data_IF_161394898801
#
_entry.id   IF_161394898801
#
_cell.length_a   1.000
_cell.length_b   1.000
_cell.length_c   1.000
_cell.angle_alpha   90.00
_cell.angle_beta   90.00
_cell.angle_gamma   90.00
#
_symmetry.space_group_name_H-M   'P 1'
#
loop_
_entity.id
_entity.type
_entity.pdbx_description
1 polymer ?
#
# COMPACT_ATOMS: atom_id res chain seq x y z
N UNK A 1 -32.36 -13.23 2.41
CA UNK A 1 -31.73 -13.35 1.34
C UNK A 1 -30.21 -13.14 1.38
N UNK A 2 -29.25 -14.08 1.39
CA UNK A 2 -27.76 -13.43 1.56
C UNK A 2 -27.64 -13.03 0.84
N UNK A 3 -27.04 -11.71 0.92
CA UNK A 3 -26.28 -10.54 -0.47
C UNK A 3 -25.28 -10.92 -0.64
N UNK A 4 -24.73 -11.19 -2.02
CA UNK A 4 -23.41 -11.44 -2.55
C UNK A 4 -22.58 -10.31 -2.49
N UNK A 5 -21.39 -10.61 -2.72
CA UNK A 5 -20.34 -9.52 -2.14
C UNK A 5 -20.59 -8.26 -3.39
N UNK A 6 -20.72 -8.55 -4.63
CA UNK A 6 -20.69 -7.64 -5.43
C UNK A 6 -22.29 -6.81 -5.14
N UNK A 7 -23.18 -7.38 -4.81
CA UNK A 7 -24.54 -6.45 -3.82
C UNK A 7 -24.08 -5.86 -3.02
N UNK A 8 -23.01 -6.29 -1.69
CA UNK A 8 -22.79 -5.81 -0.86
C UNK A 8 -21.55 -4.53 -1.26
N UNK A 9 -21.00 -4.51 -2.16
CA UNK A 9 -20.21 -3.73 -2.61
C UNK A 9 -20.97 -2.85 -3.36
N UNK A 10 -21.93 -2.82 -4.10
CA UNK A 10 -22.32 -2.20 -4.57
C UNK A 10 -23.34 -0.97 -3.70
N UNK A 11 -23.29 -1.41 -2.64
CA UNK A 11 -24.39 -0.88 -1.04
C UNK A 11 -23.60 0.11 -1.05
N UNK A 12 -22.07 -0.44 -0.78
CA UNK A 12 -20.97 0.87 -0.18
C UNK A 12 -21.02 1.71 -1.11
N UNK A 13 -20.77 1.13 -1.98
CA UNK A 13 -20.77 2.55 -3.59
C UNK A 13 -21.66 2.91 -3.52
N UNK A 14 -23.12 2.91 -3.67
CA UNK A 14 -24.22 3.87 -3.36
C UNK A 14 -24.20 4.75 -1.87
N UNK A 15 -23.35 3.94 -1.14
CA UNK A 15 -23.56 4.86 0.03
C UNK A 15 -22.84 5.73 0.05
N UNK A 16 -21.67 5.49 -0.40
CA UNK A 16 -20.38 6.96 -0.75
C UNK A 16 -21.13 7.50 -1.50
N UNK A 17 -22.05 7.57 -2.93
CA UNK A 17 -22.57 8.70 -3.68
C UNK A 17 -23.81 9.52 -2.58
N UNK A 18 -24.60 8.61 -2.10
CA UNK A 18 -25.74 9.13 -1.21
C UNK A 18 -25.65 10.12 -0.14
N UNK A 19 -23.96 9.90 0.46
CA UNK A 19 -23.41 10.38 1.66
C UNK A 19 -22.98 11.97 0.68
N UNK A 20 -22.28 12.07 -0.10
CA UNK A 20 -21.82 12.75 -1.19
C UNK A 20 -22.78 13.90 -1.54
N UNK A 21 -24.13 13.27 -2.28
CA UNK A 21 -25.02 13.63 -2.79
C UNK A 21 -26.02 14.91 -2.03
N UNK A 22 -26.00 14.46 -0.32
CA UNK A 22 -26.25 14.75 0.60
C UNK A 22 -25.67 16.20 1.54
N UNK A 23 -24.17 16.49 0.79
CA UNK A 23 -23.30 17.80 1.19
C UNK A 23 -23.38 18.45 0.06
N UNK A 24 -23.75 18.18 -1.21
CA UNK A 24 -23.98 18.42 -2.50
C UNK A 24 -23.56 20.05 -2.32
N UNK A 25 -24.60 21.20 -1.84
CA UNK A 25 -24.49 22.26 -1.98
C UNK A 25 -22.75 23.03 -1.21
N UNK A 26 -22.38 22.37 -0.25
CA UNK A 26 -21.77 22.70 0.90
C UNK A 26 -19.77 22.16 0.27
N UNK A 27 -19.90 21.00 -0.57
CA UNK A 27 -19.26 20.19 -1.50
C UNK A 27 -18.76 21.50 -2.62
N UNK A 28 -20.05 21.38 -3.10
CA UNK A 28 -19.61 22.92 -4.38
C UNK A 28 -19.33 24.42 -3.74
N UNK A 29 -19.67 24.25 -3.04
CA UNK A 29 -18.98 25.81 -2.38
C UNK A 29 -17.70 25.69 -2.06
N UNK A 30 -17.40 24.65 -1.28
CA UNK A 30 -15.91 24.97 -0.81
C UNK A 30 -14.58 24.34 -2.90
N UNK A 31 -15.34 23.48 -3.37
CA UNK A 31 -14.65 23.25 -4.72
C UNK A 31 -14.68 24.83 -5.20
N UNK A 32 -15.43 25.56 -5.48
CA UNK A 32 -15.46 27.01 -5.94
C UNK A 32 -14.83 28.03 -5.43
N UNK A 33 -14.83 27.92 -3.95
CA UNK A 33 -13.43 28.76 -2.97
C UNK A 33 -11.98 28.28 -3.84
N UNK A 34 -11.40 26.81 -3.67
CA UNK A 34 -10.58 26.26 -3.94
C UNK A 34 -10.05 27.17 -5.49
N UNK A 35 -11.37 26.74 -6.19
CA UNK A 35 -11.26 27.22 -7.92
C UNK A 35 -10.73 28.49 -7.77
N UNK A 36 -11.54 29.65 -7.40
CA UNK A 36 -11.24 30.80 -6.96
C UNK A 36 -10.25 31.37 -6.23
N UNK A 37 -9.57 30.83 -5.61
CA UNK A 37 -7.78 30.92 -5.40
C UNK A 37 -6.69 30.41 -6.17
N UNK A 38 -7.29 29.57 -6.92
CA UNK A 38 -6.33 29.10 -7.99
C UNK A 38 -6.13 30.18 -9.41
N UNK A 39 -7.69 30.54 -9.61
CA UNK A 39 -7.69 31.47 -10.52
C UNK A 39 -6.98 32.65 -10.41
N UNK A 40 -7.01 33.17 -8.89
CA UNK A 40 -6.03 34.73 -8.87
C UNK A 40 -4.85 34.63 -9.25
N UNK A 41 -4.05 33.67 -9.72
CA UNK A 41 -2.63 33.14 -10.30
C UNK A 41 -2.49 32.81 -11.38
N UNK A 42 -3.12 32.87 -12.37
CA UNK A 42 -3.42 33.10 -13.98
C UNK A 42 -2.58 31.86 -14.33
N UNK A 43 -2.31 30.52 -14.06
CA UNK A 43 -1.79 29.71 -14.76
C UNK A 43 -2.60 28.46 -15.86
N UNK A 44 -1.95 27.77 -16.47
CA UNK A 44 -2.98 26.72 -17.58
C UNK A 44 -3.06 25.59 -16.36
N UNK A 45 -3.06 25.31 -15.07
CA UNK A 45 -3.02 24.82 -14.07
C UNK A 45 -4.68 25.30 -13.21
N UNK A 46 -4.98 26.24 -13.55
CA UNK A 46 -6.49 26.59 -13.37
C UNK A 46 -7.53 25.63 -14.21
N UNK A 47 -6.76 25.99 -15.71
CA UNK A 47 -8.34 24.82 -16.61
C UNK A 47 -8.37 23.61 -16.46
N UNK A 48 -7.08 22.61 -16.07
CA UNK A 48 -7.13 21.43 -15.59
C UNK A 48 -7.99 21.09 -14.35
N UNK A 49 -7.95 21.87 -13.27
CA UNK A 49 -8.53 21.76 -11.92
C UNK A 49 -9.95 22.11 -12.27
N UNK A 50 -10.54 22.59 -13.12
CA UNK A 50 -11.88 23.72 -13.36
C UNK A 50 -12.30 21.90 -14.21
N UNK A 51 -11.52 21.64 -15.24
CA UNK A 51 -12.19 20.49 -15.78
C UNK A 51 -12.38 19.06 -14.54
N UNK A 52 -11.30 19.31 -13.90
CA UNK A 52 -11.61 18.16 -12.98
C UNK A 52 -12.84 18.25 -11.78
N UNK A 53 -12.98 19.24 -11.66
CA UNK A 53 -13.96 20.30 -10.65
C UNK A 53 -15.50 19.50 -11.35
N UNK A 54 -15.41 20.03 -12.89
CA UNK A 54 -16.48 20.01 -13.51
C UNK A 54 -17.32 18.38 -14.12
N UNK A 55 -15.81 17.65 -14.01
CA UNK A 55 -16.45 16.08 -14.09
C UNK A 55 -16.44 15.82 -13.04
N UNK A 56 -16.01 15.56 -12.10
CA UNK A 56 -16.11 15.28 -10.58
C UNK A 56 -17.63 15.68 -9.96
N UNK A 57 -17.81 16.76 -10.36
CA UNK A 57 -19.19 17.65 -9.96
C UNK A 57 -20.56 16.66 -11.10
N UNK A 58 -20.21 16.56 -12.58
CA UNK A 58 -20.78 15.49 -13.02
C UNK A 58 -21.56 14.10 -12.78
N UNK A 59 -19.90 13.59 -12.71
CA UNK A 59 -20.37 12.24 -12.02
C UNK A 59 -20.92 11.51 -10.67
N UNK A 60 -20.57 13.08 -9.26
CA UNK A 60 -21.54 12.57 -8.34
C UNK A 60 -22.91 13.47 -8.25
N UNK A 61 -23.11 14.09 -8.95
CA UNK A 61 -24.18 15.08 -8.91
C UNK A 61 -25.14 14.92 -9.72
N UNK A 62 -25.05 14.76 -10.94
CA UNK A 62 -25.94 14.66 -12.03
C UNK A 62 -26.14 13.19 -12.83
N UNK A 63 -25.56 12.33 -12.27
CA UNK A 63 -25.80 10.66 -12.68
C UNK A 63 -27.24 10.02 -12.22
N UNK A 64 -27.71 9.92 -12.81
CA UNK A 64 -29.18 9.48 -12.29
C UNK A 64 -29.13 7.55 -12.18
N UNK A 65 -29.76 7.34 -11.18
CA UNK A 65 -30.42 6.22 -10.50
C UNK A 65 -30.26 4.98 -11.40
N UNK A 66 -30.26 4.79 -12.43
CA UNK A 66 -30.95 4.16 -13.03
C UNK A 66 -30.32 2.78 -13.92
N UNK A 67 -28.69 3.06 -13.61
CA UNK A 67 -27.31 2.36 -14.48
C UNK A 67 -26.60 1.77 -13.10
N UNK A 68 -26.70 0.62 -12.83
CA UNK A 68 -25.51 0.05 -11.69
C UNK A 68 -24.23 0.18 -11.70
N UNK A 69 -23.53 0.77 -13.26
CA UNK A 69 -22.06 0.26 -13.10
C UNK A 69 -22.16 2.17 -13.28
N UNK A 70 -20.81 2.49 -13.41
CA UNK A 70 -20.40 4.23 -14.28
C UNK A 70 -19.21 3.44 -15.49
N UNK A 71 -20.20 2.96 -16.52
CA UNK A 71 -19.38 3.16 -17.81
C UNK A 71 -18.97 4.36 -17.86
N UNK A 72 -18.37 4.80 -17.46
CA UNK A 72 -18.09 6.25 -18.39
C UNK A 72 -16.99 6.45 -19.73
N UNK A 73 -18.19 5.92 -20.13
CA UNK A 73 -18.44 5.59 -22.10
C UNK A 73 -18.27 7.44 -22.27
N UNK A 74 -16.98 8.01 -23.21
CA UNK A 74 -16.73 9.11 -23.50
C UNK A 74 -16.74 10.82 -22.81
N UNK A 75 -14.91 10.52 -22.78
CA UNK A 75 -14.12 11.39 -22.97
C UNK A 75 -13.15 10.80 -22.33
N UNK A 76 -11.75 11.06 -23.02
CA UNK A 76 -10.45 10.51 -22.01
C UNK A 76 -10.36 12.31 -21.56
N UNK A 77 -9.99 11.86 -20.09
CA UNK A 77 -10.00 13.18 -19.36
C UNK A 77 -8.23 13.53 -18.63
N UNK A 78 -8.30 14.98 -19.23
CA UNK A 78 -7.06 15.36 -19.14
C UNK A 78 -6.68 15.79 -17.61
N UNK A 79 -7.15 15.11 -17.13
CA UNK A 79 -7.69 15.47 -15.34
C UNK A 79 -6.69 14.82 -14.67
N UNK A 80 -5.62 15.60 -13.72
CA UNK A 80 -4.64 14.83 -12.67
C UNK A 80 -5.40 14.60 -11.68
N UNK A 81 -4.72 12.94 -11.12
CA UNK A 81 -5.13 12.09 -10.19
C UNK A 81 -4.87 12.35 -8.51
N UNK A 82 -3.90 13.77 -8.60
CA UNK A 82 -3.90 14.65 -7.27
C UNK A 82 -5.20 15.27 -7.22
N UNK A 83 -5.42 15.85 -8.12
CA UNK A 83 -6.60 16.71 -8.39
C UNK A 83 -7.84 16.10 -7.47
N UNK A 84 -8.18 14.93 -8.63
CA UNK A 84 -9.03 13.73 -8.01
C UNK A 84 -8.79 13.56 -6.16
N UNK A 85 -7.47 13.12 -5.64
CA UNK A 85 -7.36 12.87 -4.52
C UNK A 85 -7.46 13.95 -3.48
N UNK A 86 -7.23 15.28 -3.93
CA UNK A 86 -7.38 16.48 -3.20
C UNK A 86 -8.56 16.88 -2.96
N UNK A 87 -9.49 16.86 -4.31
CA UNK A 87 -10.52 16.79 -4.00
C UNK A 87 -11.82 16.26 -3.19
N UNK A 88 -11.24 14.55 -3.02
CA UNK A 88 -11.69 13.88 -2.08
C UNK A 88 -11.34 13.67 -0.81
N UNK A 89 -9.92 14.73 -0.47
CA UNK A 89 -9.87 14.85 1.07
C UNK A 89 -10.62 15.96 1.18
N UNK A 90 -10.96 17.34 0.12
CA UNK A 90 -12.30 18.38 1.00
C UNK A 90 -13.23 17.85 0.82
N UNK A 91 -13.71 16.83 0.13
CA UNK A 91 -15.10 16.25 0.50
C UNK A 91 -15.02 15.49 2.00
N UNK A 92 -14.18 14.89 2.41
CA UNK A 92 -14.27 14.07 3.92
C UNK A 92 -14.42 15.54 4.81
N UNK A 93 -13.34 16.71 4.46
CA UNK A 93 -13.19 17.81 5.39
C UNK A 93 -14.45 18.70 5.72
N UNK A 94 -15.24 18.56 4.51
CA UNK A 94 -16.59 19.56 4.34
C UNK A 94 -17.68 18.21 5.41
N UNK A 95 -17.45 17.04 5.14
CA UNK A 95 -18.45 16.29 5.51
C UNK A 95 -18.52 16.68 6.73
N UNK A 96 -17.03 15.87 7.25
CA UNK A 96 -16.67 16.24 9.20
C UNK A 96 -16.90 17.29 10.08
N UNK A 97 -16.95 18.38 9.28
CA UNK A 97 -17.49 19.96 9.36
C UNK A 97 -18.85 19.92 9.94
N UNK A 98 -19.75 18.98 9.23
CA UNK A 98 -20.69 19.66 8.99
C UNK A 98 -21.89 18.08 10.26
N UNK A 99 -21.06 16.79 10.04
CA UNK A 99 -21.86 15.61 10.93
C UNK A 99 -20.28 14.82 11.60
N UNK A 100 -20.65 14.41 12.71
CA UNK A 100 -19.69 13.24 13.40
C UNK A 100 -19.73 12.33 11.72
N UNK A 101 -18.57 12.09 11.17
CA UNK A 101 -18.67 10.69 10.11
C UNK A 101 -18.19 9.81 10.71
N UNK A 102 -19.18 8.80 10.61
CA UNK A 102 -19.26 7.09 10.84
C UNK A 102 -17.38 6.56 9.96
N UNK A 103 -16.68 5.89 10.68
CA UNK A 103 -15.53 5.45 9.65
C UNK A 103 -16.41 4.57 8.34
N UNK A 104 -17.74 4.12 8.47
CA UNK A 104 -18.02 3.35 7.22
C UNK A 104 -18.80 4.57 6.62
N UNK A 105 -18.90 5.40 6.55
CA UNK A 105 -19.26 6.48 5.80
C UNK A 105 -17.67 6.54 5.29
N UNK A 106 -16.55 7.04 5.58
CA UNK A 106 -15.14 7.13 4.91
C UNK A 106 -14.87 6.44 4.48
N UNK A 107 -15.35 4.92 4.49
CA UNK A 107 -14.71 3.65 4.15
C UNK A 107 -15.76 3.84 2.87
N UNK A 108 -17.12 4.49 2.59
CA UNK A 108 -18.17 4.62 1.42
C UNK A 108 -17.77 5.48 0.25
N UNK A 109 -17.02 6.60 0.77
CA UNK A 109 -16.48 7.67 0.21
C UNK A 109 -15.39 7.82 -0.54
N UNK A 110 -14.06 6.93 0.08
CA UNK A 110 -12.84 6.81 -0.26
C UNK A 110 -12.96 4.99 -1.32
N UNK A 111 -13.88 4.45 -0.98
CA UNK A 111 -14.18 3.27 -2.33
C UNK A 111 -14.91 3.95 -3.70
N UNK A 112 -15.69 4.59 -3.15
CA UNK A 112 -16.38 5.51 -4.44
C UNK A 112 -15.27 6.56 -5.45
N UNK A 113 -14.61 7.56 -4.97
CA UNK A 113 -13.44 7.95 -5.64
C UNK A 113 -12.36 7.17 -6.14
N UNK A 114 -12.44 5.89 -5.52
CA UNK A 114 -10.86 4.94 -5.66
C UNK A 114 -11.43 4.39 -7.09
N UNK A 115 -12.42 3.91 -6.98
CA UNK A 115 -13.46 3.36 -8.58
C UNK A 115 -13.56 4.28 -9.94
N UNK A 116 -14.13 5.55 -9.46
CA UNK A 116 -13.61 6.68 -9.96
C UNK A 116 -11.86 7.14 -10.78
N UNK A 117 -11.19 6.95 -9.95
CA UNK A 117 -10.07 6.81 -10.33
C UNK A 117 -9.58 5.15 -11.28
N UNK A 118 -9.88 4.33 -10.35
CA UNK A 118 -9.38 3.08 -11.89
C UNK A 118 -10.33 3.19 -13.06
N UNK A 119 -11.73 3.32 -13.20
CA UNK A 119 -12.26 3.32 -14.20
C UNK A 119 -11.75 5.17 -15.42
N UNK A 120 -11.22 5.94 -14.46
CA UNK A 120 -11.47 7.25 -15.20
C UNK A 120 -9.45 7.38 -15.84
N UNK A 121 -8.56 7.09 -15.05
CA UNK A 121 -7.34 7.08 -15.10
C UNK A 121 -6.67 5.87 -15.83
N UNK A 122 -6.59 4.95 -15.07
CA UNK A 122 -6.19 3.24 -15.01
C UNK A 122 -6.19 2.61 -16.68
N UNK A 123 -7.16 2.80 -16.73
CA UNK A 123 -7.71 2.69 -18.08
C UNK A 123 -6.41 3.08 -19.26
N UNK A 124 -6.33 4.58 -19.50
CA UNK A 124 -5.12 4.51 -20.18
C UNK A 124 -3.52 4.37 -20.15
N UNK A 125 -3.36 4.00 -18.94
CA UNK A 125 -2.18 3.99 -18.38
C UNK A 125 -1.63 2.39 -18.99
N UNK A 126 -2.57 1.67 -19.03
CA UNK A 126 -2.74 0.01 -18.57
C UNK A 126 -2.41 -0.69 -20.01
N UNK A 127 -2.56 0.06 -21.68
CA UNK A 127 -2.66 -0.57 -23.22
C UNK A 127 -1.01 -0.40 -23.15
N UNK A 128 -0.43 0.50 -22.47
CA UNK A 128 0.77 0.49 -23.40
C UNK A 128 2.25 0.32 -22.25
N UNK A 129 2.76 -0.63 -21.50
CA UNK A 129 3.83 -0.47 -20.11
C UNK A 129 4.89 -0.27 -20.70
N UNK A 130 5.40 0.09 -21.86
CA UNK A 130 6.68 0.80 -22.05
C UNK A 130 7.21 2.22 -21.44
N UNK A 131 8.84 2.17 -20.93
CA UNK A 131 9.23 3.64 -21.27
C UNK A 131 8.97 4.52 -22.23
N UNK A 132 9.29 3.89 -23.13
CA UNK A 132 9.43 4.36 -24.73
C UNK A 132 7.82 5.40 -25.11
N UNK A 133 6.94 4.26 -24.53
CA UNK A 133 5.45 4.77 -24.70
C UNK A 133 5.21 6.20 -23.47
N UNK A 134 5.87 5.68 -22.53
CA UNK A 134 5.61 6.92 -21.70
C UNK A 134 6.09 8.28 -22.47
N UNK A 135 7.20 8.27 -22.85
CA UNK A 135 7.98 9.27 -23.19
C UNK A 135 8.11 10.19 -24.87
N UNK A 136 7.34 8.80 -25.04
CA UNK A 136 6.26 9.46 -26.50
C UNK A 136 5.11 9.75 -26.13
N UNK A 137 4.24 9.83 -24.95
CA UNK A 137 3.63 10.50 -24.49
C UNK A 137 3.46 11.82 -23.74
N UNK A 138 4.77 11.73 -23.66
CA UNK A 138 5.29 12.79 -22.56
C UNK A 138 5.49 14.08 -23.70
N UNK A 139 6.32 13.81 -24.81
CA UNK A 139 6.69 14.56 -25.39
C UNK A 139 5.57 15.04 -26.38
N UNK A 140 4.68 14.18 -26.61
CA UNK A 140 2.75 14.45 -27.62
C UNK A 140 2.30 15.49 -27.03
N UNK A 141 2.24 15.48 -25.72
CA UNK A 141 1.07 16.97 -24.57
C UNK A 141 1.24 17.68 -24.92
N UNK A 142 0.45 18.27 -25.57
CA UNK A 142 0.08 19.93 -25.43
C UNK A 142 -0.41 20.40 -24.00
N UNK A 143 0.04 19.93 -23.20
CA UNK A 143 0.14 20.32 -22.06
C UNK A 143 1.38 20.53 -21.36
N UNK A 144 2.51 19.87 -22.04
CA UNK A 144 3.85 20.01 -21.60
C UNK A 144 4.47 20.34 -22.40
N UNK A 145 5.60 21.91 -22.11
CA UNK A 145 6.19 22.36 -23.47
C UNK A 145 7.43 21.63 -23.48
N UNK A 146 7.72 20.30 -23.52
CA UNK A 146 8.53 19.52 -23.72
C UNK A 146 8.76 19.38 -25.36
N UNK A 147 9.93 19.45 -25.74
CA UNK A 147 10.11 19.61 -27.22
C UNK A 147 10.55 18.34 -27.46
N UNK A 148 11.65 17.76 -26.76
CA UNK A 148 12.20 16.28 -26.84
C UNK A 148 12.86 16.14 -25.69
N UNK A 149 12.66 14.73 -25.70
CA UNK A 149 13.58 13.94 -24.79
C UNK A 149 14.62 12.74 -25.48
N UNK A 150 15.76 13.12 -24.96
CA UNK A 150 17.21 12.34 -25.60
C UNK A 150 17.09 10.98 -24.30
N UNK A 151 17.05 9.90 -24.62
CA UNK A 151 17.62 8.93 -23.63
C UNK A 151 19.16 8.08 -23.48
N UNK A 152 19.70 8.69 -22.48
CA UNK A 152 21.22 7.85 -22.47
C UNK A 152 21.79 7.45 -21.65
N UNK A 153 22.30 6.41 -22.47
CA UNK A 153 22.98 5.41 -21.79
C UNK A 153 24.26 5.61 -21.16
N UNK A 154 24.97 4.77 -20.41
CA UNK A 154 26.63 5.01 -20.10
C UNK A 154 27.15 3.66 -21.08
N UNK A 155 27.51 3.47 -21.75
CA UNK A 155 28.97 2.64 -22.63
C UNK A 155 30.24 2.87 -21.77
N UNK A 156 30.66 2.04 -21.29
CA UNK A 156 32.27 1.98 -20.59
C UNK A 156 32.74 3.59 -19.96
N UNK A 157 33.13 3.99 -19.92
CA UNK A 157 33.41 5.81 -19.42
C UNK A 157 32.46 6.79 -20.32
N UNK A 158 31.99 6.11 -21.15
CA UNK A 158 31.06 7.58 -22.04
C UNK A 158 29.50 7.37 -21.77
N UNK A 159 29.22 8.50 -22.09
CA UNK A 159 27.41 8.70 -22.45
C UNK A 159 27.21 8.59 -23.84
N UNK A 160 25.71 7.93 -24.39
CA UNK A 160 25.88 7.96 -25.38
C UNK A 160 24.25 7.54 -25.50
N UNK A 161 24.09 8.55 -26.54
CA UNK A 161 22.40 8.83 -27.09
C UNK A 161 21.95 7.63 -27.16
N UNK A 162 21.11 6.62 -26.38
CA UNK A 162 20.38 5.47 -27.19
C UNK A 162 19.29 5.66 -27.90
N UNK A 163 18.01 6.76 -27.73
CA UNK A 163 17.30 7.25 -28.47
C UNK A 163 16.76 8.56 -28.28
N UNK A 164 15.73 9.02 -29.27
CA UNK A 164 15.64 10.51 -28.83
C UNK A 164 13.88 9.91 -29.38
N UNK A 165 12.96 10.78 -28.49
CA UNK A 165 11.68 11.15 -28.66
C UNK A 165 11.45 12.52 -29.29
N UNK A 166 10.97 13.07 -30.10
CA UNK A 166 10.72 14.56 -29.84
C UNK A 166 9.60 14.62 -30.82
N UNK A 167 8.96 16.13 -31.37
CA UNK A 167 7.58 16.38 -31.93
C UNK A 167 7.86 16.41 -33.20
N UNK A 168 9.14 17.18 -33.48
CA UNK A 168 9.48 16.94 -34.69
C UNK A 168 10.14 15.25 -35.24
N UNK A 169 9.49 14.92 -36.13
CA UNK A 169 9.76 13.50 -36.74
C UNK A 169 11.80 13.60 -37.23
N UNK A 170 12.04 14.66 -37.66
CA UNK A 170 13.10 14.62 -38.28
C UNK A 170 14.40 15.12 -37.00
N UNK A 171 14.09 15.52 -36.09
CA UNK A 171 14.96 15.01 -34.73
C UNK A 171 14.91 13.92 -34.31
N UNK A 172 13.56 13.05 -33.89
CA UNK A 172 13.68 11.87 -33.88
C UNK A 172 14.01 10.79 -34.64
N UNK A 173 14.21 10.93 -36.06
CA UNK A 173 15.27 10.23 -36.33
C UNK A 173 16.42 10.13 -36.13
N UNK A 174 17.25 11.11 -35.32
CA UNK A 174 18.78 11.72 -36.04
C UNK A 174 19.31 10.97 -34.84
N UNK A 175 19.37 9.45 -34.78
CA UNK A 175 20.27 8.85 -33.55
C UNK A 175 21.40 8.75 -34.09
N UNK A 176 22.37 9.18 -35.09
CA UNK A 176 23.50 8.58 -35.25
C UNK A 176 25.05 9.07 -34.63
N UNK A 177 24.84 7.73 -33.51
CA UNK A 177 26.19 8.14 -32.61
C UNK A 177 26.86 9.49 -32.01
N UNK A 178 25.79 9.87 -31.25
CA UNK A 178 26.18 10.85 -30.62
C UNK A 178 26.79 10.06 -29.19
N UNK A 179 27.99 10.28 -28.84
CA UNK A 179 28.68 10.16 -27.58
C UNK A 179 29.51 11.54 -27.07
N UNK A 180 29.64 11.26 -25.51
CA UNK A 180 30.63 12.29 -24.76
C UNK A 180 30.78 11.83 -23.88
N UNK A 181 32.17 12.29 -23.11
CA UNK A 181 32.54 12.13 -21.98
C UNK A 181 31.74 12.44 -20.93
N UNK A 182 31.43 13.36 -21.31
CA UNK A 182 30.19 13.70 -19.75
C UNK A 182 29.47 14.04 -20.36
N UNK A 183 28.10 14.26 -19.14
CA UNK A 183 26.55 14.51 -19.66
C UNK A 183 26.29 15.89 -20.17
N UNK A 184 27.55 16.49 -19.41
CA UNK A 184 27.32 18.25 -19.87
C UNK A 184 27.70 17.98 -21.57
N UNK A 185 28.91 17.69 -22.19
CA UNK A 185 28.81 17.53 -23.30
C UNK A 185 27.93 17.17 -24.17
N UNK A 186 27.33 16.26 -23.39
CA UNK A 186 26.25 15.32 -24.56
C UNK A 186 24.54 16.70 -24.54
N UNK A 187 24.86 17.47 -23.50
CA UNK A 187 23.59 18.33 -23.73
C UNK A 187 23.74 18.74 -24.17
N UNK A 188 25.27 19.72 -23.92
CA UNK A 188 25.52 21.05 -25.38
C UNK A 188 25.11 20.47 -26.74
N UNK A 189 25.70 19.45 -26.91
CA UNK A 189 25.62 18.83 -28.54
C UNK A 189 24.08 18.53 -28.92
N UNK A 190 23.17 18.11 -27.66
CA UNK A 190 22.08 18.09 -27.85
C UNK A 190 21.11 19.32 -28.42
N UNK A 191 21.44 20.25 -27.47
CA UNK A 191 20.52 21.83 -27.75
C UNK A 191 20.92 22.13 -28.84
N UNK A 192 21.91 22.21 -29.25
CA UNK A 192 22.42 22.83 -30.95
C UNK A 192 21.61 21.93 -31.94
N UNK A 193 21.85 20.86 -31.58
CA UNK A 193 20.36 19.77 -32.59
C UNK A 193 19.88 19.75 -32.55
N UNK A 194 18.54 20.16 -31.27
CA UNK A 194 17.12 20.44 -31.34
C UNK A 194 16.26 21.64 -31.18
N UNK A 195 17.76 22.86 -31.30
CA UNK A 195 17.60 23.96 -31.41
C UNK A 195 17.96 25.05 -31.83
N UNK A 196 18.41 24.83 -33.49
CA UNK A 196 19.71 25.44 -34.15
C UNK A 196 19.62 27.19 -34.06
N UNK A 197 18.47 27.28 -34.04
CA UNK A 197 18.52 29.09 -33.96
C UNK A 197 18.13 29.50 -32.65
N UNK A 198 17.56 28.77 -31.89
CA UNK A 198 17.03 29.24 -30.34
C UNK A 198 17.47 28.80 -29.08
N UNK A 199 18.91 28.01 -29.35
CA UNK A 199 19.46 27.40 -28.22
C UNK A 199 19.68 28.76 -26.57
N UNK A 200 19.31 29.54 -26.56
CA UNK A 200 19.77 30.10 -25.54
C UNK A 200 18.04 30.58 -24.70
N UNK A 201 17.48 30.09 -25.30
CA UNK A 201 15.65 30.00 -25.00
C UNK A 201 15.38 28.77 -24.14
N UNK A 202 16.42 27.82 -24.51
CA UNK A 202 16.45 25.66 -24.36
C UNK A 202 16.91 25.58 -23.28
N UNK A 203 16.48 24.94 -22.32
CA UNK A 203 18.17 23.92 -21.80
C UNK A 203 17.41 22.72 -21.42
N UNK A 204 18.73 21.61 -22.08
CA UNK A 204 18.49 20.06 -21.26
C UNK A 204 18.57 19.83 -19.76
N UNK A 205 17.69 19.18 -19.24
CA UNK A 205 17.74 19.18 -17.89
C UNK A 205 18.07 17.50 -17.81
N UNK A 206 19.09 17.02 -17.07
CA UNK A 206 19.79 15.78 -16.46
C UNK A 206 18.69 15.41 -15.61
N UNK A 207 17.69 13.95 -15.88
CA UNK A 207 16.83 13.36 -15.10
C UNK A 207 17.56 12.33 -14.94
N UNK A 208 18.28 11.63 -13.77
CA UNK A 208 18.69 10.20 -13.47
C UNK A 208 16.97 9.27 -13.48
N UNK A 209 17.38 8.01 -14.42
CA UNK A 209 15.82 7.09 -14.18
C UNK A 209 16.69 5.77 -14.36
N UNK A 210 16.57 5.25 -13.32
CA UNK A 210 17.19 3.45 -12.97
C UNK A 210 18.66 3.68 -13.83
N UNK A 211 18.63 2.88 -14.72
CA UNK A 211 20.00 2.79 -15.27
C UNK A 211 20.31 3.54 -16.36
N UNK A 212 19.64 4.71 -16.36
CA UNK A 212 19.98 5.90 -17.78
C UNK A 212 19.74 7.04 -17.19
N UNK A 213 19.73 8.35 -18.16
CA UNK A 213 19.64 9.36 -17.71
C UNK A 213 18.65 10.19 -19.18
N UNK A 214 17.61 10.53 -18.55
CA UNK A 214 17.19 10.83 -19.61
C UNK A 214 17.36 12.73 -19.18
N UNK A 215 17.81 13.18 -20.67
CA UNK A 215 17.64 14.77 -21.05
C UNK A 215 16.70 14.84 -21.42
N UNK A 216 16.21 16.28 -21.08
CA UNK A 216 14.41 16.61 -21.36
C UNK A 216 14.79 18.01 -21.53
N UNK A 217 14.52 18.06 -22.87
CA UNK A 217 14.22 19.79 -23.36
C UNK A 217 13.02 20.78 -23.02
N UNK A 218 13.34 21.63 -21.99
CA UNK A 218 12.38 22.49 -22.02
C UNK A 218 12.52 24.35 -22.13
N UNK A 219 11.87 25.16 -22.74
CA UNK A 219 12.34 26.52 -22.05
C UNK A 219 12.67 27.12 -21.05
N UNK A 220 13.75 27.37 -20.90
CA UNK A 220 14.09 28.12 -19.86
C UNK A 220 13.53 28.24 -18.71
N UNK A 221 12.33 29.28 -19.12
CA UNK A 221 11.19 30.20 -18.06
C UNK A 221 10.53 29.49 -17.74
N UNK A 222 10.31 28.20 -18.64
CA UNK A 222 9.22 27.44 -17.68
C UNK A 222 9.64 26.42 -17.11
N UNK A 223 11.44 26.16 -17.44
CA UNK A 223 11.74 24.65 -16.74
C UNK A 223 12.23 24.28 -15.33
N UNK A 224 12.19 25.20 -14.48
CA UNK A 224 11.40 25.64 -13.05
C UNK A 224 10.42 25.08 -12.21
N UNK A 225 9.44 25.61 -13.49
CA UNK A 225 8.28 25.17 -13.06
C UNK A 225 7.74 24.28 -13.28
N UNK A 226 7.76 23.33 -14.16
CA UNK A 226 7.87 22.35 -14.82
C UNK A 226 8.66 21.17 -14.56
N UNK A 227 9.77 21.04 -14.46
CA UNK A 227 10.63 19.73 -13.63
C UNK A 227 10.23 19.12 -12.79
N UNK A 228 9.31 19.77 -11.31
CA UNK A 228 9.06 18.97 -10.59
C UNK A 228 8.03 18.20 -11.10
N UNK A 229 6.88 19.07 -12.02
CA UNK A 229 5.91 17.92 -12.36
C UNK A 229 6.64 16.89 -13.76
N UNK A 230 7.51 16.85 -14.23
CA UNK A 230 7.84 15.96 -15.43
C UNK A 230 8.59 15.07 -14.13
N UNK A 231 9.42 15.22 -12.85
CA UNK A 231 10.16 14.22 -11.87
C UNK A 231 8.70 13.62 -11.14
N UNK A 232 7.71 14.51 -11.06
CA UNK A 232 6.12 13.63 -10.19
C UNK A 232 5.68 12.53 -11.39
N UNK A 233 5.65 13.10 -12.86
CA UNK A 233 5.16 12.15 -13.78
C UNK A 233 5.90 10.92 -13.70
N UNK A 234 7.66 10.96 -13.85
CA UNK A 234 8.20 9.86 -13.62
C UNK A 234 7.95 8.99 -12.27
N UNK A 235 8.18 9.71 -11.17
CA UNK A 235 7.87 8.66 -10.45
C UNK A 235 6.63 7.90 -10.10
N UNK A 236 5.87 8.67 -10.84
CA UNK A 236 4.41 8.22 -11.17
C UNK A 236 4.07 7.22 -12.09
N UNK A 237 4.89 6.96 -13.00
CA UNK A 237 5.31 5.97 -14.13
C UNK A 237 5.76 5.08 -13.01
N UNK A 238 6.41 5.18 -12.50
CA UNK A 238 7.94 4.81 -11.89
C UNK A 238 6.81 3.64 -10.73
N UNK A 239 5.88 4.32 -9.92
CA UNK A 239 5.22 3.93 -8.95
C UNK A 239 3.94 3.36 -9.61
N UNK A 240 3.34 3.85 -11.41
CA UNK A 240 2.34 3.09 -11.89
C UNK A 240 2.76 1.58 -12.38
N UNK A 241 4.08 1.32 -12.76
CA UNK A 241 4.90 0.09 -12.94
C UNK A 241 4.54 -0.38 -11.58
N UNK A 242 5.00 0.41 -10.48
CA UNK A 242 4.68 -0.31 -8.87
C UNK A 242 3.10 -0.60 -8.69
N UNK A 243 1.98 0.45 -9.52
CA UNK A 243 0.43 -0.08 -9.35
C UNK A 243 0.02 -1.27 -10.10
N UNK A 244 0.59 -1.36 -10.91
CA UNK A 244 0.25 -2.71 -11.98
C UNK A 244 0.87 -4.23 -11.28
N UNK A 245 1.82 -3.79 -10.29
CA UNK A 245 2.03 -4.83 -9.64
C UNK A 245 1.21 -4.85 -7.90
N UNK A 246 1.07 -3.44 -7.69
CA UNK A 246 0.28 -3.70 -6.63
C UNK A 246 -1.40 -4.29 -6.61
N UNK A 247 -1.85 -3.62 -7.99
CA UNK A 247 -3.32 -4.57 -8.18
C UNK A 247 -2.88 -5.94 -8.40
N UNK A 248 -2.02 -6.64 -8.29
CA UNK A 248 -1.44 -7.75 -8.10
C UNK A 248 -1.84 -7.94 -6.70
N UNK A 249 -0.62 -7.52 -5.95
CA UNK A 249 -0.05 -7.68 -4.88
C UNK A 249 -1.13 -7.22 -3.50
N UNK A 250 -2.02 -6.53 -4.03
CA UNK A 250 -2.70 -5.64 -2.93
C UNK A 250 -4.24 -6.71 -3.14
N UNK A 251 -4.06 -7.37 -4.14
CA UNK A 251 -5.04 -8.39 -4.24
C UNK A 251 -4.44 -9.59 -3.65
N UNK A 252 -3.51 -10.30 -3.66
CA UNK A 252 -3.00 -11.59 -3.08
C UNK A 252 -3.07 -11.07 -1.48
N UNK A 253 -2.74 -10.59 -1.19
CA UNK A 253 -2.71 -10.68 0.41
C UNK A 253 -4.30 -10.12 1.16
N UNK A 254 -5.17 -9.48 0.17
CA UNK A 254 -6.68 -9.86 0.26
C UNK A 254 -6.94 -11.56 0.02
N UNK A 255 -6.69 -12.26 -1.36
CA UNK A 255 -7.06 -13.45 -1.44
C UNK A 255 -6.58 -14.17 -0.32
N UNK A 256 -5.16 -14.42 0.38
CA UNK A 256 -4.06 -14.94 1.68
C UNK A 256 -5.31 -14.70 2.60
N UNK A 257 -5.97 -13.68 2.82
CA UNK A 257 -7.04 -13.54 4.11
C UNK A 257 -8.26 -14.61 3.57
N UNK A 258 -9.08 -14.37 2.21
CA UNK A 258 -9.74 -15.06 2.00
C UNK A 258 -9.92 -16.76 2.04
N UNK A 259 -8.72 -17.00 1.84
CA UNK A 259 -7.91 -18.57 1.73
C UNK A 259 -7.87 -19.03 3.21
N UNK A 260 -6.98 -17.98 3.50
CA UNK A 260 -6.88 -18.82 5.27
C UNK A 260 -8.29 -18.68 6.02
N UNK A 261 -9.25 -17.95 5.64
CA UNK A 261 -10.46 -17.81 6.77
C UNK A 261 -11.20 -19.07 6.26
N UNK A 262 -11.58 -19.75 4.61
CA UNK A 262 -12.08 -20.93 4.25
C UNK A 262 -11.24 -21.73 4.78
N UNK A 263 -9.87 -21.58 5.36
CA UNK A 263 -9.29 -23.22 5.75
C UNK A 263 -9.34 -22.90 7.48
N UNK A 264 -9.79 -22.59 7.96
CA UNK A 264 -9.85 -22.41 9.38
C UNK A 264 -11.20 -22.15 9.61
N UNK A 265 -12.25 -21.77 9.35
CA UNK A 265 -13.74 -22.11 9.29
C UNK A 265 -13.82 -23.83 9.32
N UNK A 266 -13.55 -24.59 8.66
CA UNK A 266 -13.86 -25.78 8.95
C UNK A 266 -13.13 -26.62 9.88
N UNK A 267 -12.75 -25.74 10.86
CA UNK A 267 -11.54 -26.50 11.79
C UNK A 267 -13.03 -27.13 12.71
N UNK A 268 -12.83 -28.63 13.20
CA UNK A 268 -13.98 -29.29 14.26
C UNK A 268 -13.48 -29.31 15.60
N UNK A 269 -11.72 -29.04 15.61
CA UNK A 269 -10.58 -29.77 16.91
C UNK A 269 -9.95 -28.30 16.98
N UNK A 270 -9.90 -28.27 18.41
CA UNK A 270 -8.83 -27.30 18.69
C UNK A 270 -7.47 -27.57 18.03
N UNK A 271 -6.94 -29.12 17.92
CA UNK A 271 -6.06 -29.22 17.30
C UNK A 271 -5.82 -28.73 15.73
N UNK A 272 -6.87 -29.11 15.09
CA UNK A 272 -7.01 -29.00 13.85
C UNK A 272 -7.34 -27.16 13.25
N UNK A 273 -7.68 -26.57 14.31
CA UNK A 273 -7.71 -25.10 14.42
C UNK A 273 -6.07 -24.78 14.38
N UNK A 274 -5.35 -25.36 15.80
CA UNK A 274 -4.41 -24.56 15.37
C UNK A 274 -3.27 -25.02 14.24
N UNK A 275 -3.80 -26.26 13.79
CA UNK A 275 -2.82 -26.84 12.47
C UNK A 275 -2.84 -26.28 11.13
N UNK A 276 -4.35 -25.39 10.95
CA UNK A 276 -4.79 -24.72 9.97
C UNK A 276 -4.44 -23.37 10.17
N UNK A 277 -4.54 -22.58 11.26
CA UNK A 277 -4.12 -21.41 11.46
C UNK A 277 -2.31 -21.02 11.53
N UNK A 278 -1.63 -21.83 11.87
CA UNK A 278 -0.37 -22.24 11.92
C UNK A 278 0.34 -22.60 10.28
N UNK A 279 -0.37 -23.00 9.67
CA UNK A 279 0.17 -23.44 8.28
C UNK A 279 -0.49 -22.69 7.88
N UNK A 280 -1.16 -21.75 8.03
CA UNK A 280 -2.10 -21.10 6.85
C UNK A 280 -0.91 -19.44 7.33
N UNK A 281 -0.20 -19.27 8.18
CA UNK A 281 0.46 -18.60 7.85
C UNK A 281 1.80 -18.29 7.75
N UNK A 282 2.03 -19.66 7.32
CA UNK A 282 3.27 -20.38 6.58
C UNK A 282 3.23 -20.44 4.80
N UNK A 283 2.37 -20.95 4.56
CA UNK A 283 2.01 -21.65 3.70
C UNK A 283 1.09 -20.10 2.20
N UNK A 284 0.65 -19.24 2.76
CA UNK A 284 0.21 -18.25 2.56
C UNK A 284 0.70 -16.94 2.86
N UNK A 285 1.73 -16.44 3.84
CA UNK A 285 2.64 -15.84 3.70
C UNK A 285 4.38 -15.61 3.88
N UNK A 286 5.10 -15.06 4.00
CA UNK A 286 6.63 -15.11 3.25
C UNK A 286 7.46 -15.70 4.83
N UNK A 287 6.74 -16.80 5.38
CA UNK A 287 7.61 -17.07 6.71
C UNK A 287 7.93 -18.93 6.32
N UNK A 288 8.32 -19.09 7.10
CA UNK A 288 8.89 -20.81 6.84
C UNK A 288 8.64 -21.33 8.13
N UNK A 289 8.78 -20.86 9.12
CA UNK A 289 8.10 -21.52 10.51
C UNK A 289 7.19 -20.92 11.46
N UNK A 290 6.03 -21.52 12.04
CA UNK A 290 5.07 -20.51 12.91
C UNK A 290 5.01 -21.18 14.41
N UNK A 291 5.11 -20.57 15.25
CA UNK A 291 4.84 -21.32 16.68
C UNK A 291 3.82 -20.22 17.36
N UNK A 292 2.38 -21.20 17.30
CA UNK A 292 1.22 -19.88 18.61
C UNK A 292 1.62 -20.69 20.26
N UNK A 293 1.69 -19.09 20.44
CA UNK A 293 1.33 -19.70 21.83
C UNK A 293 -0.13 -18.70 22.78
N UNK A 294 -0.65 -19.53 23.56
CA UNK A 294 -2.09 -18.32 24.70
C UNK A 294 -0.99 -17.74 25.09
N UNK A 295 -2.09 -16.29 25.54
CA UNK A 295 -1.63 -15.95 26.84
C UNK A 295 -2.41 -15.18 27.91
N UNK A 296 -2.36 -15.32 29.01
CA UNK A 296 -3.31 -15.57 30.63
C UNK A 296 -3.00 -14.25 30.59
N UNK A 297 -3.66 -12.92 30.91
CA UNK A 297 -3.74 -11.96 30.98
C UNK A 297 -3.79 -12.17 32.76
N UNK A 298 -3.96 -12.59 33.43
CA UNK A 298 -4.28 -12.83 35.19
C UNK A 298 -2.99 -13.70 35.79
N UNK A 299 -2.24 -14.64 34.92
CA UNK A 299 -0.81 -14.66 35.77
C UNK A 299 0.38 -14.07 34.83
N UNK A 300 0.21 -13.37 33.64
CA UNK A 300 0.68 -12.84 32.68
C UNK A 300 1.80 -13.88 32.04
N UNK A 301 1.36 -14.96 31.90
CA UNK A 301 2.20 -16.42 31.36
C UNK A 301 1.81 -16.39 29.78
N UNK A 302 2.83 -16.38 29.11
CA UNK A 302 2.36 -16.73 27.85
C UNK A 302 2.82 -18.43 27.49
N UNK A 303 2.02 -19.11 27.19
CA UNK A 303 2.31 -21.09 27.18
C UNK A 303 1.98 -21.28 25.58
N UNK A 304 3.07 -22.07 24.91
CA UNK A 304 2.99 -22.92 23.60
C UNK A 304 2.06 -23.71 23.37
N UNK A 305 1.78 -23.78 22.64
CA UNK A 305 0.05 -24.57 21.58
C UNK A 305 0.92 -25.50 21.00
N UNK A 306 1.14 -25.37 19.53
CA UNK A 306 1.54 -26.23 18.15
C UNK A 306 2.82 -25.13 17.77
N UNK A 307 3.27 -26.35 17.10
CA UNK A 307 4.23 -25.60 16.02
C UNK A 307 3.98 -26.08 14.77
N UNK A 308 4.38 -25.30 13.35
CA UNK A 308 4.42 -26.07 12.50
C UNK A 308 5.89 -25.33 11.58
N UNK A 309 6.56 -26.55 11.33
CA UNK A 309 7.70 -26.51 10.57
C UNK A 309 8.85 -26.53 12.35
N UNK A 310 8.10 -27.02 13.32
CA UNK A 310 8.45 -26.57 14.78
C UNK A 310 8.55 -28.05 15.54
N UNK A 311 9.04 -28.77 15.87
CA UNK A 311 9.00 -29.80 17.51
C UNK A 311 7.61 -29.20 17.93
N UNK A 312 6.36 -29.43 17.66
CA UNK A 312 5.25 -29.25 18.75
C UNK A 312 5.43 -29.31 19.82
N UNK A 313 5.94 -30.67 20.31
CA UNK A 313 5.82 -30.75 21.69
C UNK A 313 7.16 -29.91 22.39
N UNK A 314 7.82 -29.32 21.84
CA UNK A 314 9.32 -28.73 22.11
C UNK A 314 8.49 -27.45 21.85
N UNK A 315 7.65 -26.76 21.63
CA UNK A 315 6.98 -25.96 21.46
C UNK A 315 5.94 -25.73 23.10
N UNK A 316 5.08 -26.67 22.78
CA UNK A 316 4.39 -27.02 24.14
C UNK A 316 4.80 -27.11 25.14
N UNK A 317 6.15 -27.42 25.39
CA UNK A 317 7.13 -27.46 26.30
C UNK A 317 7.23 -25.79 27.15
N UNK A 318 6.86 -24.80 26.43
CA UNK A 318 7.01 -23.40 26.48
C UNK A 318 6.16 -23.11 27.36
N UNK A 319 6.63 -22.30 28.74
CA UNK A 319 5.93 -21.52 29.51
C UNK A 319 6.35 -20.39 30.52
N UNK A 320 6.00 -19.59 30.09
CA UNK A 320 7.29 -18.11 30.44
C UNK A 320 6.23 -16.90 31.09
N UNK A 321 6.90 -16.74 31.86
CA UNK A 321 7.11 -15.21 32.76
C UNK A 321 6.95 -14.10 31.39
N UNK A 322 5.65 -12.98 30.68
CA UNK A 322 5.74 -12.33 30.08
C UNK A 322 6.97 -11.23 30.22
N UNK A 323 6.86 -10.81 31.59
CA UNK A 323 7.65 -9.74 32.49
C UNK A 323 9.43 -10.27 32.21
N UNK A 324 9.32 -11.12 31.98
CA UNK A 324 10.91 -11.99 31.74
C UNK A 324 11.17 -11.20 30.04
N UNK A 325 10.12 -11.11 29.22
CA UNK A 325 10.13 -10.35 27.70
C UNK A 325 9.66 -8.99 27.58
N UNK A 326 10.99 -8.22 28.17
CA UNK A 326 10.59 -6.65 28.33
C UNK A 326 9.64 -5.84 27.57
N UNK A 327 10.50 -6.17 25.98
CA UNK A 327 9.49 -5.21 25.12
C UNK A 327 8.05 -5.89 24.54
N UNK A 328 7.78 -7.35 25.16
CA UNK A 328 6.43 -7.50 24.97
C UNK A 328 5.81 -6.96 25.99
N UNK A 329 6.10 -7.45 27.17
CA UNK A 329 5.70 -6.58 28.50
C UNK A 329 4.73 -5.15 28.15
N UNK A 330 6.03 -4.54 27.65
CA UNK A 330 5.76 -2.86 27.79
C UNK A 330 4.56 -2.62 26.41
N UNK A 331 4.60 -3.38 25.34
CA UNK A 331 3.39 -3.22 24.15
C UNK A 331 2.25 -3.78 25.31
N UNK A 332 2.24 -4.89 25.80
CA UNK A 332 0.89 -5.42 26.54
C UNK A 332 0.29 -4.16 27.80
N UNK A 333 1.50 -3.79 28.44
CA UNK A 333 0.90 -2.66 28.92
C UNK A 333 0.39 -1.53 28.60
N UNK A 334 0.79 -0.87 27.30
CA UNK A 334 0.54 0.56 26.85
C UNK A 334 -1.21 -0.33 25.71
N UNK A 335 -1.42 -1.32 25.49
CA UNK A 335 -2.48 -2.44 25.07
C UNK A 335 -3.56 -2.28 26.29
N UNK A 336 -3.12 -2.58 27.52
CA UNK A 336 -3.97 -2.80 28.92
C UNK A 336 -4.39 -1.17 28.97
N UNK A 337 -3.52 0.04 29.17
CA UNK A 337 -3.68 0.76 29.42
C UNK A 337 -4.85 1.74 28.49
N UNK A 338 -4.66 0.98 27.11
CA UNK A 338 -5.24 2.66 25.98
C UNK A 338 -6.11 1.58 24.84
N UNK A 339 -6.08 -0.02 25.24
CA UNK A 339 -6.75 -0.88 23.99
C UNK A 339 -8.03 -1.22 24.05
N UNK A 340 -8.87 -0.72 25.20
CA UNK A 340 -10.29 -0.34 24.84
C UNK A 340 -11.09 0.47 23.77
N UNK A 341 -10.50 0.85 23.29
CA UNK A 341 -10.92 1.36 22.06
C UNK A 341 -10.00 1.19 20.83
N UNK A 342 -8.73 0.14 20.78
CA UNK A 342 -7.93 -0.12 19.49
C UNK A 342 -8.98 -1.92 18.98
N UNK A 343 -8.82 -1.70 17.82
CA UNK A 343 -9.67 -2.44 16.89
C UNK A 343 -8.97 -3.51 16.60
N UNK A 344 -7.27 -3.20 16.51
CA UNK A 344 -6.55 -4.34 16.45
C UNK A 344 -5.15 -3.83 17.19
N UNK A 345 -4.42 -5.15 17.31
CA UNK A 345 -3.08 -4.89 17.31
C UNK A 345 -1.59 -4.89 16.61
N UNK A 346 -0.87 -4.10 16.12
CA UNK A 346 -0.09 -3.98 15.28
C UNK A 346 0.85 -5.17 15.45
N UNK A 347 1.35 -5.88 14.40
CA UNK A 347 2.75 -7.31 14.68
C UNK A 347 3.42 -6.23 15.21
N UNK A 348 4.47 -7.20 15.83
CA UNK A 348 6.10 -6.59 16.14
C UNK A 348 7.18 -7.29 15.65
N UNK A 349 7.64 -6.29 14.81
CA UNK A 349 9.23 -7.16 13.98
C UNK A 349 9.88 -6.70 15.01
N UNK A 350 11.15 -7.74 14.63
CA UNK A 350 12.32 -8.05 15.87
C UNK A 350 13.59 -8.69 14.67
N UNK A 351 14.25 -7.06 13.95
CA UNK A 351 14.99 -7.76 13.20
C UNK A 351 16.39 -8.53 13.74
N UNK A 352 16.88 -8.06 15.52
CA UNK A 352 17.48 -9.27 15.92
C UNK A 352 16.86 -9.76 17.75
N UNK A 353 16.70 -10.99 17.69
CA UNK A 353 16.54 -11.23 18.74
C UNK A 353 17.14 -11.63 19.73
N UNK A 354 18.04 -11.25 19.35
CA UNK A 354 19.56 -11.02 20.78
C UNK A 354 19.51 -10.13 21.95
N UNK A 355 19.23 -10.09 22.99
CA UNK A 355 18.63 -9.39 24.05
C UNK A 355 16.85 -9.22 24.05
N UNK A 356 16.66 -9.55 23.44
CA UNK A 356 14.99 -9.87 23.69
C UNK A 356 13.98 -11.15 23.73
N UNK A 357 14.94 -12.50 22.95
CA UNK A 357 14.50 -13.38 23.67
C UNK A 357 15.56 -14.51 24.70
N UNK A 358 15.03 -15.21 25.55
CA UNK A 358 15.84 -15.90 26.07
C UNK A 358 16.79 -16.92 25.02
N UNK A 359 18.14 -16.63 25.66
CA UNK A 359 18.96 -17.33 24.80
C UNK A 359 18.87 -18.64 24.59
N UNK A 360 18.73 -19.79 25.72
CA UNK A 360 17.91 -20.73 25.29
C UNK A 360 16.91 -21.33 24.22
N UNK A 361 16.23 -20.12 23.76
CA UNK A 361 15.17 -20.51 22.62
C UNK A 361 15.70 -19.96 21.87
N UNK A 362 16.11 -18.71 21.58
CA UNK A 362 17.38 -18.52 20.29
C UNK A 362 18.32 -19.47 19.82
N UNK A 363 18.91 -20.06 20.68
CA UNK A 363 20.28 -21.48 20.43
C UNK A 363 19.15 -22.23 19.99
N UNK A 364 18.19 -23.06 20.24
CA UNK A 364 17.28 -24.52 20.39
C UNK A 364 16.72 -24.10 18.69
N UNK A 365 16.18 -22.61 18.50
CA UNK A 365 15.21 -22.97 17.46
C UNK A 365 15.75 -21.88 16.19
N UNK A 366 17.21 -21.43 16.61
CA UNK A 366 18.07 -21.03 15.84
C UNK A 366 17.44 -19.65 15.06
N UNK A 367 17.29 -18.70 15.89
CA UNK A 367 16.74 -17.45 15.94
C UNK A 367 17.16 -16.44 15.26
N UNK A 368 17.10 -15.46 14.38
CA UNK A 368 17.62 -14.23 13.76
C UNK A 368 16.84 -13.32 13.95
N UNK A 369 15.57 -13.42 13.23
CA UNK A 369 14.52 -12.45 12.83
C UNK A 369 13.47 -12.69 12.99
N UNK A 370 12.24 -12.21 13.80
CA UNK A 370 11.38 -12.90 14.05
C UNK A 370 9.74 -11.79 13.96
N UNK A 371 8.64 -11.80 13.75
CA UNK A 371 7.58 -11.65 13.72
C UNK A 371 6.60 -11.81 14.88
N UNK A 372 6.18 -10.90 16.10
CA UNK A 372 5.17 -11.45 16.13
C UNK A 372 3.83 -10.69 16.46
N UNK A 373 2.76 -11.64 15.65
CA UNK A 373 1.41 -11.53 15.00
C UNK A 373 0.78 -12.14 16.18
N UNK A 374 0.20 -10.67 16.53
CA UNK A 374 -0.89 -10.90 17.74
C UNK A 374 -2.34 -11.71 16.99
N UNK A 375 -2.79 -12.42 18.48
CA UNK A 375 -4.00 -13.56 17.34
C UNK A 375 -4.99 -12.55 19.14
N UNK A 376 -5.78 -11.82 18.53
CA UNK A 376 -6.96 -11.08 19.05
C UNK A 376 -8.33 -11.16 18.77
N UNK A 377 -9.20 -11.08 19.85
CA UNK A 377 -10.52 -11.04 19.37
C UNK A 377 -11.11 -10.11 19.77
N UNK A 378 -11.65 -9.02 18.55
CA UNK A 378 -11.82 -8.26 18.26
C UNK A 378 -12.98 -7.71 18.78
N UNK A 379 -13.80 -8.41 18.97
CA UNK A 379 -15.24 -7.76 19.47
C UNK A 379 -15.17 -8.00 21.09
N UNK A 380 -14.04 -8.60 21.69
CA UNK A 380 -13.98 -8.21 23.30
C UNK A 380 -12.98 -7.53 23.61
N UNK A 381 -12.34 -7.02 22.63
CA UNK A 381 -10.88 -6.19 22.53
C UNK A 381 -9.88 -7.12 23.27
N UNK A 382 -9.91 -8.47 23.14
CA UNK A 382 -8.92 -9.17 24.16
C UNK A 382 -7.91 -9.98 23.16
N UNK A 383 -6.58 -9.90 23.89
CA UNK A 383 -5.43 -10.85 23.31
C UNK A 383 -5.61 -12.52 23.95
N UNK A 384 -5.63 -12.99 23.42
CA UNK A 384 -5.77 -14.18 23.44
C UNK A 384 -3.96 -15.30 23.40
N UNK A 385 -3.37 -14.46 22.79
CA UNK A 385 -1.59 -14.83 22.38
C UNK A 385 -1.25 -14.44 21.05
N UNK A 386 0.01 -14.87 20.48
CA UNK A 386 0.19 -14.40 19.27
C UNK A 386 1.08 -15.92 18.71
N UNK A 387 1.14 -15.09 17.36
CA UNK A 387 1.63 -16.21 16.29
C UNK A 387 3.55 -15.63 16.49
N UNK A 388 4.63 -16.48 16.46
CA UNK A 388 5.58 -16.47 16.22
C UNK A 388 6.23 -16.42 14.91
N UNK A 389 6.85 -16.00 13.93
CA UNK A 389 6.81 -16.43 12.75
C UNK A 389 8.22 -15.90 12.17
N UNK A 390 8.93 -16.71 11.37
CA UNK A 390 10.18 -16.41 10.80
C UNK A 390 10.39 -17.18 9.59
N UNK A 391 11.59 -16.85 9.02
CA UNK A 391 12.07 -17.59 7.80
C UNK A 391 12.78 -18.77 7.68
N UNK A 392 13.30 -19.23 8.75
CA UNK A 392 13.93 -20.32 9.20
C UNK A 392 15.02 -19.70 9.99
N UNK A 393 15.90 -21.13 10.34
CA UNK A 393 17.50 -20.69 11.06
C UNK A 393 18.48 -19.76 10.61
N UNK A 394 18.54 -18.91 11.38
CA UNK A 394 19.48 -18.00 11.76
C UNK A 394 19.37 -16.49 10.08
N UNK A 395 18.16 -16.77 9.46
CA UNK A 395 17.99 -16.15 8.55
C UNK A 395 17.39 -14.73 8.88
N UNK A 396 18.11 -14.12 8.64
CA UNK A 396 17.29 -12.21 8.65
C UNK A 396 16.36 -11.91 7.67
N UNK A 397 15.21 -11.24 7.75
CA UNK A 397 14.49 -10.28 6.87
C UNK A 397 13.78 -9.70 6.87
N UNK A 398 13.11 -8.56 6.18
CA UNK A 398 11.88 -7.77 6.49
C UNK A 398 10.85 -7.57 5.69
N UNK A 399 9.62 -7.41 6.31
CA UNK A 399 8.67 -7.53 6.58
C UNK A 399 7.55 -6.20 5.31
N UNK A 400 7.32 -6.21 4.69
CA UNK A 400 6.39 -5.04 3.78
C UNK A 400 5.49 -4.49 4.12
N UNK A 401 4.53 -3.75 4.01
CA UNK A 401 3.48 -3.30 4.44
C UNK A 401 1.85 -4.35 3.76
N UNK A 402 2.10 -4.97 3.21
CA UNK A 402 1.01 -5.93 2.29
C UNK A 402 1.19 -6.97 4.12
N UNK A 403 2.21 -7.87 3.79
CA UNK A 403 2.36 -8.59 4.67
C UNK A 403 1.59 -8.40 6.33
N UNK A 404 2.08 -7.02 6.96
CA UNK A 404 1.66 -6.21 7.86
C UNK A 404 0.16 -6.62 7.61
N UNK A 405 -0.22 -5.99 6.80
CA UNK A 405 -1.88 -6.13 6.83
C UNK A 405 -2.45 -7.76 7.10
N UNK A 406 -2.18 -8.34 6.15
CA UNK A 406 -2.15 -9.98 6.09
C UNK A 406 -1.94 -10.55 7.86
N UNK A 407 -0.90 -10.47 8.28
CA UNK A 407 -0.78 -10.73 9.51
C UNK A 407 -1.73 -10.47 10.47
N UNK A 408 -2.12 -8.71 10.36
CA UNK A 408 -3.44 -8.79 11.05
C UNK A 408 -4.65 -9.11 11.17
N UNK A 409 -4.70 -9.15 9.76
CA UNK A 409 -6.31 -10.24 9.59
C UNK A 409 -6.17 -11.40 9.89
N UNK A 410 -5.13 -12.08 9.61
CA UNK A 410 -4.63 -13.86 9.91
C UNK A 410 -5.33 -13.95 11.39
N UNK A 411 -4.14 -12.59 12.44
CA UNK A 411 -4.67 -12.92 13.67
C UNK A 411 -5.74 -12.39 14.20
N UNK A 412 -6.94 -11.74 13.54
CA UNK A 412 -8.02 -11.62 14.04
C UNK A 412 -8.66 -12.46 13.66
N UNK A 413 -8.70 -13.28 12.61
CA UNK A 413 -9.39 -14.50 12.23
C UNK A 413 -9.29 -15.82 13.31
N UNK A 414 -8.19 -15.72 13.23
CA UNK A 414 -7.43 -16.89 14.48
C UNK A 414 -8.21 -16.76 15.40
N UNK A 415 -8.06 -15.53 16.15
CA UNK A 415 -8.73 -15.14 17.49
C UNK A 415 -10.24 -15.73 17.35
N UNK A 416 -11.04 -15.26 16.50
CA UNK A 416 -12.55 -15.75 16.63
C UNK A 416 -12.86 -17.05 16.40
N UNK A 417 -11.58 -17.97 15.70
CA UNK A 417 -11.86 -19.35 15.52
C UNK A 417 -11.19 -19.88 17.05
N UNK A 418 -9.86 -19.40 17.88
CA UNK A 418 -9.41 -19.90 18.61
C UNK A 418 -10.72 -19.44 19.96
N UNK A 419 -11.09 -18.64 20.06
CA UNK A 419 -12.20 -17.98 20.88
C UNK A 419 -13.02 -19.23 21.26
N UNK A 420 -13.40 -19.69 20.19
CA UNK A 420 -14.19 -20.98 20.39
C UNK A 420 -13.73 -22.28 20.93
N UNK A 421 -12.56 -22.46 21.43
CA UNK A 421 -11.85 -23.22 22.41
C UNK A 421 -11.52 -23.15 23.51
N UNK A 422 -11.54 -21.79 23.79
CA UNK A 422 -10.66 -21.12 25.22
C UNK A 422 -11.04 -21.65 26.81
N UNK A 423 -11.92 -22.38 26.66
CA UNK A 423 -11.84 -23.15 28.20
C UNK A 423 -10.59 -24.71 27.89
N UNK A 424 -10.60 -25.30 26.98
CA UNK A 424 -9.20 -26.28 26.19
C UNK A 424 -8.06 -25.50 26.26
N UNK A 425 -8.17 -24.53 25.71
CA UNK A 425 -6.61 -23.75 25.73
C UNK A 425 -6.36 -23.35 27.21
N UNK A 426 -7.10 -23.41 27.76
CA UNK A 426 -6.92 -22.76 29.35
C UNK A 426 -6.23 -23.58 30.22
N UNK A 427 -7.40 -25.13 30.05
CA UNK A 427 -7.22 -26.11 30.27
C UNK A 427 -5.17 -26.82 30.26
N UNK A 428 -5.17 -26.52 28.61
CA UNK A 428 -3.66 -27.32 28.25
C UNK A 428 -2.72 -26.38 29.20
N UNK A 429 -2.95 -25.11 29.24
CA UNK A 429 -1.85 -23.28 29.81
C UNK A 429 -1.83 -24.21 31.01
N UNK A 430 -2.76 -24.63 32.57
CA UNK A 430 -2.87 -24.82 33.36
C UNK A 430 -2.29 -26.26 33.69
N UNK A 431 -1.57 -27.20 32.57
CA UNK A 431 -1.33 -28.26 32.53
C UNK A 431 0.21 -28.55 32.49
N UNK A 432 0.90 -27.34 31.83
CA UNK A 432 1.86 -27.07 31.57
C UNK A 432 2.52 -25.94 33.00
N UNK A 433 2.14 -25.38 33.70
CA UNK A 433 2.51 -24.92 34.51
C UNK A 433 2.57 -25.72 36.13
N UNK A 434 1.39 -27.02 35.85
CA UNK A 434 1.78 -28.29 37.36
C UNK A 434 2.67 -28.70 36.73
N UNK A 435 3.41 -29.02 35.76
CA UNK A 435 4.02 -29.86 35.35
C UNK A 435 5.98 -29.09 35.69
N UNK A 436 5.61 -27.78 35.90
CA UNK A 436 6.97 -27.06 36.25
C UNK A 436 6.83 -26.85 38.07
N UNK A 437 5.60 -26.79 38.44
CA UNK A 437 5.94 -27.48 40.05
C UNK A 437 6.40 -28.51 40.82
N UNK A 438 6.22 -29.71 39.69
CA UNK A 438 6.93 -30.90 40.32
C UNK A 438 8.72 -31.32 40.02
N UNK A 439 8.89 -30.33 38.92
CA UNK A 439 9.94 -30.39 38.85
C UNK A 439 11.20 -28.93 39.57
N UNK A 440 10.40 -28.29 40.18
CA UNK A 440 11.04 -27.51 41.58
C UNK A 440 10.74 -27.73 43.04
N UNK A 441 10.43 -29.04 43.09
CA UNK A 441 9.97 -29.61 44.91
C UNK A 441 10.94 -31.00 44.85
#
# INVERSE_FOLDING_TARGET
MPFTLNEQMNAVYQKGLETIQKYEAEILREWQKILTEFKGKRTKKWEALEETVAFLSHCLFHWKKEEPQLHVKSRPLNANPFFVTFLEDTVHNVIQEHARQSDHDYMAIHYLFSKINEEGFLQQFQQNHSLESFLDYMVASTLLPIEAIAVIGKKGERFAVEKIFAKDPAVAASTNFLEADTIFGISETLLRRFHHNEKDQYTLIPVPHDDCTLLISLPKEDASRILPFILFSLQMFKDSKKIVQLTKESQEWKDAVILFNEKIIGSRSLTEALENIAGGFVELLPFERCAIFSYSSDEQIGAGLYGWHLDTEAIRGITEDIQNLPLVHNRLKLLNNYGKKLKYIQPLFIADVKGVFPDRYVRRFQLKTVVLAPIYLSAKSQLLGAAILDQGPNKPFTVDQNTVYALIKFGQSAGEILAKYSDEISLKAQRGIFRRGRLRS
#
